data_IF_115018548091
#
_entry.id   IF_115018548091
#
_cell.length_a   1.000
_cell.length_b   1.000
_cell.length_c   1.000
_cell.angle_alpha   90.00
_cell.angle_beta   90.00
_cell.angle_gamma   90.00
#
_symmetry.space_group_name_H-M   'P 1'
#
loop_
_entity.id
_entity.type
_entity.pdbx_description
1 polymer ?
#
# COMPACT_ATOMS: atom_id res chain seq x y z
N UNK A 1 24.30 -12.32 -52.47
CA UNK A 1 23.47 -12.01 -52.69
C UNK A 1 23.64 -10.32 -53.66
N UNK A 2 22.35 -9.81 -53.85
CA UNK A 2 22.24 -8.37 -54.72
C UNK A 2 22.84 -7.40 -53.93
N UNK A 3 24.18 -6.68 -54.63
CA UNK A 3 24.28 -5.17 -53.39
C UNK A 3 23.17 -4.32 -53.09
N UNK A 4 22.58 -4.26 -52.28
CA UNK A 4 21.46 -3.34 -51.33
C UNK A 4 22.08 -1.78 -52.21
N UNK A 5 20.87 -1.29 -53.03
CA UNK A 5 20.95 0.02 -53.34
C UNK A 5 21.15 1.09 -52.50
N UNK A 6 21.96 1.75 -52.38
CA UNK A 6 21.64 2.65 -51.55
C UNK A 6 20.51 3.56 -51.30
N UNK A 7 20.09 3.70 -52.38
CA UNK A 7 19.08 4.43 -52.67
C UNK A 7 17.86 4.54 -52.60
N UNK A 8 17.42 2.82 -52.04
CA UNK A 8 16.24 2.20 -51.46
C UNK A 8 16.65 1.85 -50.01
N UNK A 9 17.51 2.38 -49.35
CA UNK A 9 17.18 2.70 -48.27
C UNK A 9 16.70 3.81 -47.58
N UNK A 10 17.22 4.75 -48.22
CA UNK A 10 17.42 6.37 -48.12
C UNK A 10 16.55 6.64 -48.14
N UNK A 11 15.27 6.02 -49.44
CA UNK A 11 13.66 6.20 -49.63
C UNK A 11 13.04 5.61 -48.52
N UNK A 12 13.34 4.58 -47.94
CA UNK A 12 12.33 3.89 -47.05
C UNK A 12 12.62 4.51 -45.58
N UNK A 13 13.78 5.52 -44.99
CA UNK A 13 14.09 5.99 -44.35
C UNK A 13 13.33 7.22 -44.04
N UNK A 14 13.16 7.75 -45.34
CA UNK A 14 12.72 9.70 -45.38
C UNK A 14 11.24 9.01 -45.48
N UNK A 15 10.53 8.19 -46.06
CA UNK A 15 9.11 7.70 -46.05
C UNK A 15 8.78 7.60 -44.46
N UNK A 16 9.80 6.40 -43.73
CA UNK A 16 9.02 6.54 -42.28
C UNK A 16 8.64 7.89 -41.47
N UNK A 17 10.07 8.47 -41.55
CA UNK A 17 9.93 9.38 -41.28
C UNK A 17 9.52 10.78 -41.61
N UNK A 18 8.18 11.22 -42.78
CA UNK A 18 7.65 11.67 -42.99
C UNK A 18 6.30 11.42 -42.67
N UNK A 19 6.13 10.17 -42.57
CA UNK A 19 5.16 9.33 -41.77
C UNK A 19 4.74 9.74 -40.05
N UNK A 20 6.10 9.23 -39.57
CA UNK A 20 6.33 9.67 -38.23
C UNK A 20 5.66 11.28 -38.06
N UNK A 21 6.22 11.97 -38.58
CA UNK A 21 5.90 13.48 -38.13
C UNK A 21 4.40 13.90 -38.59
N UNK A 22 3.52 12.78 -39.48
CA UNK A 22 2.27 12.89 -39.73
C UNK A 22 1.92 13.72 -41.00
N UNK A 23 2.92 13.86 -41.90
CA UNK A 23 3.45 14.50 -43.00
C UNK A 23 2.65 13.72 -43.91
N UNK A 24 1.86 14.25 -45.29
CA UNK A 24 1.34 13.71 -46.14
C UNK A 24 2.42 13.21 -47.24
N UNK A 25 2.95 11.91 -47.12
CA UNK A 25 4.06 11.40 -48.11
C UNK A 25 3.71 11.23 -49.15
N UNK A 26 3.77 12.12 -50.45
CA UNK A 26 4.35 12.09 -51.74
C UNK A 26 5.10 11.38 -52.30
N UNK A 27 4.82 10.27 -52.64
CA UNK A 27 5.91 9.52 -53.71
C UNK A 27 6.36 9.97 -55.07
N UNK A 28 6.04 10.57 -55.61
CA UNK A 28 6.51 11.01 -56.37
C UNK A 28 7.92 12.33 -56.43
N UNK A 29 7.41 13.17 -54.91
CA UNK A 29 8.48 14.12 -54.51
C UNK A 29 9.76 13.40 -54.25
N UNK A 30 9.16 12.43 -53.74
CA UNK A 30 10.45 11.54 -52.85
C UNK A 30 11.55 10.99 -54.11
N UNK A 31 10.65 10.49 -55.70
CA UNK A 31 11.42 10.20 -56.70
C UNK A 31 12.53 11.19 -56.76
N UNK A 32 11.77 11.90 -57.15
CA UNK A 32 12.49 13.26 -57.65
C UNK A 32 13.95 13.78 -56.99
N UNK A 33 13.20 13.65 -56.02
CA UNK A 33 14.76 13.96 -54.67
C UNK A 33 15.92 13.20 -54.85
N UNK A 34 15.75 12.30 -54.67
CA UNK A 34 16.13 10.54 -54.90
C UNK A 34 16.97 10.30 -56.33
N UNK A 35 16.49 11.25 -57.47
CA UNK A 35 16.31 11.27 -59.02
C UNK A 35 16.59 9.64 -59.52
N UNK A 36 15.53 8.99 -59.06
CA UNK A 36 14.90 7.91 -59.16
C UNK A 36 13.39 7.51 -59.80
N UNK A 37 13.40 6.92 -60.56
CA UNK A 37 11.80 6.88 -61.25
C UNK A 37 10.88 6.70 -60.39
N UNK A 38 9.88 7.15 -60.23
CA UNK A 38 8.83 7.13 -59.12
C UNK A 38 7.96 5.67 -59.48
N UNK A 39 8.42 4.78 -60.54
CA UNK A 39 7.76 3.65 -60.51
C UNK A 39 8.74 2.37 -59.75
N UNK A 40 10.02 3.03 -59.82
CA UNK A 40 10.75 2.38 -58.99
C UNK A 40 10.40 2.51 -57.16
N UNK A 41 10.74 3.54 -56.75
CA UNK A 41 9.97 3.83 -55.84
C UNK A 41 8.46 2.85 -54.89
N UNK A 42 8.13 3.20 -55.81
CA UNK A 42 6.69 2.44 -55.70
C UNK A 42 6.74 1.39 -55.61
N UNK A 43 7.72 0.47 -56.38
CA UNK A 43 7.76 -0.77 -56.23
C UNK A 43 8.80 -1.54 -54.82
N UNK A 44 9.72 -0.68 -54.72
CA UNK A 44 10.55 -0.64 -53.20
C UNK A 44 9.41 -0.85 -51.74
N UNK A 45 8.81 0.43 -52.04
CA UNK A 45 7.59 0.41 -51.18
C UNK A 45 6.79 -0.89 -50.67
N UNK A 46 6.58 -1.59 -51.80
CA UNK A 46 5.68 -2.69 -52.03
C UNK A 46 6.56 -3.84 -51.38
N UNK A 47 7.68 -3.86 -52.21
CA UNK A 47 8.09 -4.82 -52.20
C UNK A 47 8.71 -5.15 -50.38
N UNK A 48 9.49 -4.01 -49.92
CA UNK A 48 9.73 -3.94 -48.59
C UNK A 48 9.05 -3.62 -47.73
N UNK A 49 7.53 -3.81 -47.91
CA UNK A 49 6.23 -3.37 -47.00
C UNK A 49 6.52 -2.06 -46.33
N UNK A 50 7.06 -0.61 -46.41
CA UNK A 50 7.40 -0.22 -45.80
C UNK A 50 6.21 0.72 -45.00
N UNK A 51 5.00 0.32 -45.39
CA UNK A 51 3.70 0.48 -44.39
C UNK A 51 3.58 -0.23 -43.10
N UNK A 52 4.09 -1.45 -42.97
CA UNK A 52 4.11 -2.47 -41.99
C UNK A 52 5.43 -2.22 -40.60
N UNK A 53 5.99 -1.95 -41.68
CA UNK A 53 7.41 -1.43 -40.89
C UNK A 53 7.43 -0.07 -40.17
N UNK A 54 5.97 0.46 -39.57
CA UNK A 54 5.37 0.83 -38.77
C UNK A 54 5.09 0.56 -37.62
N UNK A 55 5.64 0.42 -35.98
CA UNK A 55 5.08 0.26 -35.20
C UNK A 55 3.55 0.74 -34.87
N UNK A 56 2.43 0.41 -34.88
CA UNK A 56 0.73 0.70 -34.62
C UNK A 56 0.51 0.87 -32.99
N UNK A 57 0.03 2.01 -33.17
CA UNK A 57 0.72 2.72 -31.51
C UNK A 57 -0.75 1.75 -31.01
N UNK A 58 -0.06 1.20 -29.53
CA UNK A 58 -0.90 0.24 -28.69
C UNK A 58 -2.13 1.31 -28.54
N UNK A 59 -2.99 0.11 -29.03
CA UNK A 59 -4.81 0.45 -28.44
C UNK A 59 -5.43 -0.81 -29.05
N UNK A 60 -6.73 -1.12 -28.49
CA UNK A 60 -7.88 -1.62 -28.48
C UNK A 60 -7.74 -2.36 -29.81
N UNK A 61 -8.08 -3.73 -29.66
CA UNK A 61 -8.42 -4.55 -30.85
C UNK A 61 -8.96 -3.49 -31.90
N UNK A 62 -8.02 -4.17 -33.34
CA UNK A 62 -8.66 -3.20 -35.24
C UNK A 62 -9.85 -3.53 -34.81
N UNK A 63 -10.97 -2.43 -34.73
CA UNK A 63 -12.58 -2.41 -35.26
C UNK A 63 -13.36 -2.72 -33.70
N UNK A 64 -12.75 -2.47 -32.71
CA UNK A 64 -13.52 -2.62 -31.43
C UNK A 64 -14.17 -1.10 -31.21
N UNK A 65 -15.66 -1.16 -31.28
CA UNK A 65 -16.90 0.07 -31.38
C UNK A 65 -16.84 0.03 -29.67
N UNK A 66 -16.74 -0.94 -28.84
CA UNK A 66 -17.41 -0.81 -27.32
C UNK A 66 -17.51 0.27 -26.52
N UNK A 67 -16.60 1.07 -26.48
CA UNK A 67 -16.21 2.95 -26.52
C UNK A 67 -17.07 3.27 -26.99
N UNK A 68 -16.92 3.66 -28.12
CA UNK A 68 -17.92 4.53 -28.79
C UNK A 68 -19.15 4.69 -28.57
N UNK A 69 -19.30 5.77 -27.41
CA UNK A 69 -20.56 6.22 -27.09
C UNK A 69 -20.96 6.27 -25.71
N UNK A 70 -20.29 5.09 -24.55
CA UNK A 70 -20.77 5.41 -23.98
C UNK A 70 -20.07 6.91 -22.95
N UNK A 71 -21.38 7.16 -22.61
CA UNK A 71 -21.39 8.65 -21.19
C UNK A 71 -20.23 8.87 -20.53
N UNK A 72 -19.96 7.60 -19.83
CA UNK A 72 -18.58 7.45 -18.79
C UNK A 72 -17.51 7.95 -19.22
N UNK A 73 -17.19 7.87 -20.84
CA UNK A 73 -16.09 8.11 -21.38
C UNK A 73 -15.96 9.49 -21.60
N UNK A 74 -16.95 10.03 -21.98
CA UNK A 74 -16.92 11.69 -22.42
C UNK A 74 -15.91 13.02 -21.99
N UNK A 75 -14.61 12.45 -22.40
CA UNK A 75 -13.69 13.64 -21.77
C UNK A 75 -12.36 12.87 -21.52
N UNK A 76 -11.75 11.86 -21.44
CA UNK A 76 -10.79 10.91 -21.00
C UNK A 76 -10.22 10.21 -22.56
N UNK A 77 -9.24 10.51 -22.50
CA UNK A 77 -8.66 9.95 -23.58
C UNK A 77 -8.40 8.43 -23.32
N UNK A 78 -8.78 7.65 -23.51
CA UNK A 78 -8.26 5.95 -22.91
C UNK A 78 -9.20 5.38 -21.94
N UNK A 79 -10.57 6.08 -21.62
CA UNK A 79 -11.37 5.37 -20.84
C UNK A 79 -10.87 5.09 -18.90
N UNK A 80 -9.88 5.33 -19.02
CA UNK A 80 -9.37 4.97 -17.46
C UNK A 80 -10.26 6.14 -16.62
N UNK A 81 -10.67 5.07 -15.35
CA UNK A 81 -10.96 6.41 -14.29
C UNK A 81 -10.47 7.12 -14.25
N UNK A 82 -10.62 8.50 -13.71
CA UNK A 82 -10.24 9.19 -12.87
C UNK A 82 -8.51 9.23 -11.71
N UNK A 83 -7.46 9.72 -11.58
CA UNK A 83 -6.69 9.32 -10.77
C UNK A 83 -7.32 9.65 -9.43
N UNK A 84 -6.91 8.55 -8.18
CA UNK A 84 -7.55 8.39 -7.20
C UNK A 84 -9.30 8.39 -6.89
N UNK A 85 -9.63 7.67 -7.82
CA UNK A 85 -11.36 7.82 -8.04
C UNK A 85 -11.65 6.29 -6.90
N UNK A 86 -12.29 6.54 -6.02
CA UNK A 86 -12.68 5.11 -4.90
C UNK A 86 -14.16 4.26 -5.15
N UNK A 87 -14.42 4.28 -6.45
CA UNK A 87 -15.80 3.44 -7.18
C UNK A 87 -15.52 2.07 -6.76
N UNK A 88 -13.77 1.99 -6.86
CA UNK A 88 -13.53 0.42 -6.98
C UNK A 88 -13.59 -0.44 -5.04
N UNK A 89 -13.54 0.47 -4.28
CA UNK A 89 -13.69 0.60 -2.93
C UNK A 89 -14.45 -0.49 -2.58
N UNK A 90 -14.39 -1.22 -1.80
CA UNK A 90 -15.30 -2.12 -1.18
C UNK A 90 -16.10 -1.37 0.98
N UNK A 91 -14.76 -1.96 1.37
CA UNK A 91 -14.75 -1.75 2.84
C UNK A 91 -13.61 -0.42 3.29
N UNK A 92 -12.83 -0.18 2.31
CA UNK A 92 -11.69 0.82 2.52
C UNK A 92 -10.69 -0.14 3.35
N UNK A 93 -10.15 -1.20 3.02
CA UNK A 93 -9.45 -1.69 4.35
C UNK A 93 -8.42 -2.15 3.44
N UNK A 94 -8.52 -2.01 2.06
CA UNK A 94 -7.52 -2.06 0.62
C UNK A 94 -7.30 -0.90 -0.03
N UNK A 95 -8.24 0.26 0.54
CA UNK A 95 -7.69 1.79 0.23
C UNK A 95 -5.95 2.29 0.29
N UNK A 96 -6.18 3.18 -1.04
CA UNK A 96 -4.99 3.78 -1.18
C UNK A 96 -5.10 4.69 -0.32
N UNK A 97 -4.17 5.13 0.85
CA UNK A 97 -4.31 6.32 1.82
C UNK A 97 -3.30 7.67 1.35
N UNK A 98 -4.19 8.37 1.15
CA UNK A 98 -3.49 9.40 0.51
C UNK A 98 -3.86 10.59 1.70
N UNK A 99 -1.91 11.35 2.15
CA UNK A 99 -2.31 11.74 3.39
C UNK A 99 -2.71 13.91 3.31
N UNK A 100 -2.80 13.67 2.03
CA UNK A 100 -3.19 15.28 0.98
C UNK A 100 -4.95 15.22 1.53
N UNK A 101 -5.48 13.96 1.24
CA UNK A 101 -7.17 13.65 1.63
C UNK A 101 -7.58 13.01 2.65
N UNK A 102 -6.60 13.49 4.30
CA UNK A 102 -7.15 12.46 5.74
C UNK A 102 -7.96 14.23 6.07
N UNK A 103 -9.03 13.64 6.56
CA UNK A 103 -9.85 14.89 7.39
C UNK A 103 -9.20 15.30 8.57
N UNK A 104 -9.49 16.34 9.09
CA UNK A 104 -8.68 17.16 10.13
C UNK A 104 -9.02 16.18 11.35
N UNK A 105 -10.02 15.40 11.58
CA UNK A 105 -10.36 14.41 12.65
C UNK A 105 -8.86 13.54 12.79
N UNK A 106 -9.19 12.60 11.21
CA UNK A 106 -7.45 11.43 10.75
C UNK A 106 -6.44 12.32 11.26
N UNK A 107 -5.69 13.72 10.69
CA UNK A 107 -4.58 14.28 11.29
C UNK A 107 -4.58 14.35 12.39
N UNK A 108 -5.35 14.86 13.04
CA UNK A 108 -5.38 15.48 14.75
C UNK A 108 -5.23 13.79 15.66
N UNK A 109 -5.49 12.81 14.90
CA UNK A 109 -5.17 11.71 15.52
C UNK A 109 -3.84 11.12 15.06
N UNK A 110 -3.63 11.35 14.28
CA UNK A 110 -2.26 10.85 13.41
C UNK A 110 -0.86 11.62 14.23
N UNK A 111 -1.55 12.45 14.64
CA UNK A 111 -0.31 13.66 15.24
C UNK A 111 -0.50 13.42 16.93
N UNK A 112 -1.46 12.87 17.42
CA UNK A 112 -1.25 12.20 18.75
C UNK A 112 -0.98 10.98 19.06
N UNK A 113 -0.96 10.31 17.97
CA UNK A 113 0.14 8.96 17.65
C UNK A 113 1.61 8.64 18.25
N UNK A 114 1.89 8.11 18.90
CA UNK A 114 3.50 8.41 19.50
C UNK A 114 3.91 7.84 18.06
N UNK A 115 5.15 8.44 18.18
CA UNK A 115 6.05 8.19 16.69
C UNK A 115 7.75 7.73 17.08
N UNK A 116 7.98 7.28 18.41
CA UNK A 116 8.95 7.25 18.78
C UNK A 116 9.17 5.58 19.06
N UNK A 117 10.30 4.81 18.76
CA UNK A 117 9.66 4.08 18.87
C UNK A 117 9.33 3.15 20.55
N UNK A 118 10.36 3.52 21.65
CA UNK A 118 9.88 3.20 22.59
C UNK A 118 8.41 3.69 23.35
N UNK A 119 7.91 5.22 22.93
CA UNK A 119 6.93 5.60 22.98
C UNK A 119 5.36 4.75 22.64
N UNK A 120 6.30 4.22 21.16
CA UNK A 120 4.88 3.67 20.55
C UNK A 120 4.90 1.73 21.30
N UNK A 121 5.74 1.43 21.39
CA UNK A 121 6.08 0.19 22.68
C UNK A 121 5.47 0.29 24.15
N UNK A 122 5.46 1.20 24.62
CA UNK A 122 4.91 1.89 26.11
C UNK A 122 3.25 1.91 25.63
N UNK A 123 2.75 2.74 24.71
CA UNK A 123 1.29 2.98 24.08
C UNK A 123 0.83 1.33 23.65
N UNK A 124 0.99 0.99 22.72
CA UNK A 124 0.45 -0.69 22.78
C UNK A 124 0.65 -1.52 24.17
N UNK A 125 1.67 -1.36 24.96
CA UNK A 125 1.64 -2.02 26.22
C UNK A 125 0.45 -1.78 26.98
N UNK A 126 0.09 -0.52 27.07
CA UNK A 126 -1.00 0.58 27.79
C UNK A 126 -2.19 -0.17 27.14
N UNK A 127 -1.94 -0.13 26.37
CA UNK A 127 -3.56 -0.97 25.12
C UNK A 127 -3.81 -2.63 25.27
N UNK A 128 -2.63 -3.12 25.23
CA UNK A 128 -2.79 -4.72 25.70
C UNK A 128 -3.31 -4.71 27.12
N UNK A 129 -2.58 -3.66 27.89
CA UNK A 129 -3.25 -4.06 29.60
C UNK A 129 -4.84 -3.94 29.78
N UNK A 130 -5.39 -2.68 29.13
CA UNK A 130 -6.25 -2.96 28.47
C UNK A 130 -7.52 -3.87 28.50
N UNK A 131 -6.83 -4.34 27.36
CA UNK A 131 -7.28 -5.48 26.65
C UNK A 131 -7.29 -6.53 27.81
N UNK A 132 -6.37 -7.06 28.25
CA UNK A 132 -6.28 -8.16 29.30
C UNK A 132 -7.13 -7.99 30.82
N UNK A 133 -7.48 -7.10 30.99
CA UNK A 133 -8.47 -6.19 32.06
C UNK A 133 -9.92 -6.53 31.61
N UNK A 134 -10.01 -6.44 30.63
CA UNK A 134 -11.66 -6.77 29.78
C UNK A 134 -11.79 -8.12 29.20
N UNK A 135 -10.38 -8.97 28.99
CA UNK A 135 -10.71 -10.69 29.02
C UNK A 135 -10.81 -11.33 30.32
N UNK A 136 -10.30 -10.40 31.21
CA UNK A 136 -10.30 -11.03 32.72
C UNK A 136 -11.52 -10.86 33.57
N UNK A 137 -12.42 -9.54 33.20
CA UNK A 137 -13.94 -9.20 33.66
C UNK A 137 -14.47 -9.97 32.83
N UNK A 138 -14.64 -10.16 31.41
CA UNK A 138 -15.18 -10.74 30.87
C UNK A 138 -15.51 -12.55 31.14
N UNK A 139 -14.27 -12.98 31.70
CA UNK A 139 -14.35 -14.44 32.38
C UNK A 139 -14.86 -14.42 33.79
N UNK A 140 -14.41 -13.13 34.82
CA UNK A 140 -15.49 -13.59 35.82
C UNK A 140 -16.86 -13.43 35.80
N UNK A 141 -17.30 -12.55 34.84
CA UNK A 141 -18.95 -12.60 34.64
C UNK A 141 -19.42 -13.90 33.89
N UNK A 142 -18.54 -14.80 33.07
CA UNK A 142 -19.05 -16.15 32.77
C UNK A 142 -18.78 -17.34 33.74
N UNK A 143 -18.02 -16.71 34.40
CA UNK A 143 -17.76 -18.01 35.91
C UNK A 143 -18.65 -17.51 36.91
N UNK A 144 -18.97 -16.31 36.81
CA UNK A 144 -20.43 -16.19 38.27
C UNK A 144 -21.99 -16.41 37.33
N UNK A 145 -21.60 -16.95 36.34
CA UNK A 145 -23.42 -17.19 35.38
C UNK A 145 -23.64 -18.57 35.95
N UNK A 146 -24.97 -19.29 35.81
CA UNK A 146 -25.42 -20.43 35.85
C UNK A 146 -24.52 -21.35 34.72
N UNK A 147 -23.77 -22.57 35.05
CA UNK A 147 -23.54 -23.83 34.37
C UNK A 147 -24.63 -24.22 33.05
N UNK A 148 -26.16 -24.12 33.22
CA UNK A 148 -26.97 -24.22 32.13
C UNK A 148 -27.14 -23.22 31.40
N UNK A 149 -26.67 -22.03 31.48
CA UNK A 149 -27.09 -20.86 30.95
C UNK A 149 -26.01 -21.08 28.99
N UNK A 150 -26.61 -21.05 28.25
CA UNK A 150 -26.18 -21.50 27.04
C UNK A 150 -26.60 -19.56 26.00
N UNK A 151 -25.05 -19.48 25.55
CA UNK A 151 -24.78 -18.08 25.08
C UNK A 151 -24.71 -18.02 23.33
N UNK A 152 -25.54 -17.37 22.71
CA UNK A 152 -25.54 -17.49 20.98
C UNK A 152 -23.70 -17.02 20.66
N UNK A 153 -23.68 -18.14 20.07
CA UNK A 153 -22.16 -18.51 19.64
C UNK A 153 -22.16 -17.86 18.07
N UNK A 154 -22.95 -18.64 17.41
CA UNK A 154 -22.98 -17.82 15.75
C UNK A 154 -24.47 -18.59 14.92
N UNK A 155 -24.94 -17.30 14.49
CA UNK A 155 -26.03 -17.10 13.76
C UNK A 155 -26.18 -17.81 12.35
N UNK A 156 -26.24 -18.69 11.19
CA UNK A 156 -26.54 -19.16 10.27
C UNK A 156 -27.51 -18.90 9.93
N UNK A 157 -27.49 -17.88 9.25
CA UNK A 157 -28.78 -17.91 8.06
C UNK A 157 -28.44 -18.18 6.87
N UNK A 158 -29.32 -19.66 6.01
CA UNK A 158 -29.06 -20.04 5.10
C UNK A 158 -30.24 -20.35 4.50
N UNK A 159 -30.14 -18.81 3.01
CA UNK A 159 -30.91 -18.48 1.98
C UNK A 159 -30.88 -18.88 0.61
N UNK A 160 -31.86 -19.25 0.11
CA UNK A 160 -31.50 -19.83 -1.47
C UNK A 160 -32.47 -18.92 -2.32
N UNK A 161 -31.81 -19.14 -3.65
CA UNK A 161 -32.18 -18.25 -4.77
C UNK A 161 -33.95 -18.29 -4.83
N UNK A 162 -34.87 -17.50 -4.92
CA UNK A 162 -35.96 -17.05 -5.03
C UNK A 162 -36.71 -16.17 -5.43
N UNK A 163 -37.94 -15.93 -5.63
CA UNK A 163 -38.12 -14.62 -6.33
C UNK A 163 -38.74 -13.60 -4.70
N UNK A 164 -38.46 -12.50 -5.15
CA UNK A 164 -38.70 -11.04 -4.17
C UNK A 164 -39.66 -11.05 -4.23
N UNK A 165 -40.19 -9.79 -3.62
CA UNK A 165 -41.68 -9.45 -3.28
C UNK A 165 -41.96 -8.82 -4.74
N UNK A 166 -41.20 -8.17 -5.61
CA UNK A 166 -41.53 -7.68 -7.27
C UNK A 166 -41.26 -8.81 -8.28
N UNK A 167 -41.50 -9.77 -7.61
CA UNK A 167 -40.98 -11.22 -8.82
C UNK A 167 -40.04 -11.11 -9.54
N UNK A 168 -39.02 -10.44 -9.39
CA UNK A 168 -37.49 -10.97 -9.75
C UNK A 168 -36.98 -11.64 -9.56
N UNK A 169 -36.00 -12.81 -9.86
CA UNK A 169 -35.22 -13.94 -9.77
C UNK A 169 -33.73 -13.23 -8.74
N UNK A 170 -33.41 -13.35 -7.62
CA UNK A 170 -32.67 -13.24 -6.66
C UNK A 170 -32.37 -13.98 -5.64
N UNK A 171 -30.52 -14.11 -5.65
CA UNK A 171 -29.98 -14.85 -4.77
C UNK A 171 -29.97 -14.66 -3.28
N UNK A 172 -30.16 -15.84 -2.38
CA UNK A 172 -31.14 -15.44 -1.25
C UNK A 172 -32.05 -14.66 -1.31
N UNK A 173 -32.83 -14.76 -1.49
CA UNK A 173 -34.54 -14.41 -1.36
C UNK A 173 -35.31 -15.04 -0.80
N UNK A 174 -35.25 -16.40 -0.37
CA UNK A 174 -36.16 -17.00 0.31
C UNK A 174 -35.06 -17.77 1.58
N UNK A 175 -35.30 -17.16 2.73
CA UNK A 175 -34.64 -17.62 4.14
C UNK A 175 -35.14 -19.41 4.09
N UNK A 176 -34.45 -20.40 4.22
CA UNK A 176 -34.37 -21.44 3.99
C UNK A 176 -34.65 -21.92 5.52
N UNK A 177 -33.35 -21.75 6.59
CA UNK A 177 -32.82 -21.95 8.10
C UNK A 177 -32.16 -21.21 8.31
N UNK A 178 -32.37 -21.37 9.48
CA UNK A 178 -31.40 -20.40 10.46
C UNK A 178 -31.02 -21.33 11.51
N UNK A 179 -29.86 -21.61 12.20
CA UNK A 179 -29.42 -22.24 12.77
C UNK A 179 -28.71 -20.94 13.78
N UNK A 180 -29.20 -21.64 15.25
CA UNK A 180 -28.79 -20.87 16.19
C UNK A 180 -27.55 -21.93 17.03
N UNK A 181 -26.74 -21.44 16.76
CA UNK A 181 -25.09 -22.19 17.69
C UNK A 181 -24.94 -21.43 18.74
N UNK A 182 -25.33 -22.23 19.86
CA UNK A 182 -25.25 -21.82 21.11
C UNK A 182 -24.13 -22.60 22.06
N UNK A 183 -23.28 -21.87 23.14
CA UNK A 183 -22.15 -22.33 23.45
C UNK A 183 -22.37 -22.17 24.84
N UNK A 184 -21.72 -23.10 26.06
CA UNK A 184 -21.77 -23.12 28.13
C UNK A 184 -21.11 -21.76 27.68
N UNK A 185 -21.32 -21.34 29.06
CA UNK A 185 -20.31 -20.48 29.61
C UNK A 185 -18.81 -21.13 29.64
N UNK A 186 -18.94 -22.11 30.35
CA UNK A 186 -17.19 -23.28 29.96
C UNK A 186 -16.59 -22.80 28.82
N UNK A 187 -17.27 -23.03 27.56
CA UNK A 187 -16.68 -23.15 26.36
C UNK A 187 -16.13 -21.13 26.26
N UNK A 188 -16.80 -20.38 26.44
CA UNK A 188 -16.64 -19.06 26.39
C UNK A 188 -15.55 -18.65 27.34
N UNK A 189 -15.32 -19.58 28.24
CA UNK A 189 -14.29 -18.58 29.15
C UNK A 189 -13.13 -19.40 29.12
N UNK A 190 -13.19 -20.89 28.42
CA UNK A 190 -12.21 -21.72 27.87
C UNK A 190 -11.56 -20.69 26.61
N UNK A 191 -12.26 -20.31 25.35
CA UNK A 191 -11.96 -19.27 24.66
C UNK A 191 -10.74 -17.97 24.94
N UNK A 192 -12.08 -17.34 25.88
CA UNK A 192 -11.57 -16.22 26.59
C UNK A 192 -9.91 -16.62 26.99
N UNK A 193 -9.74 -17.49 28.22
CA UNK A 193 -8.54 -17.64 28.39
C UNK A 193 -6.73 -18.04 27.50
N UNK A 194 -7.69 -18.96 26.57
CA UNK A 194 -6.64 -19.12 25.29
C UNK A 194 -6.61 -17.24 24.36
N UNK A 195 -7.47 -16.67 24.44
CA UNK A 195 -7.16 -14.88 24.16
C UNK A 195 -6.37 -14.42 24.98
N UNK A 196 -6.55 -14.75 26.66
CA UNK A 196 -5.72 -14.07 27.48
C UNK A 196 -4.28 -14.68 27.35
N UNK A 197 -4.04 -15.80 27.10
CA UNK A 197 -2.56 -16.36 27.01
C UNK A 197 -2.01 -15.60 25.79
N UNK A 198 -2.94 -15.37 24.55
CA UNK A 198 -1.83 -14.61 23.11
C UNK A 198 -1.93 -13.36 23.87
N UNK A 199 -2.69 -12.59 24.49
CA UNK A 199 -2.54 -11.35 24.72
C UNK A 199 -1.21 -11.09 25.90
N UNK A 200 -0.96 -12.39 26.94
CA UNK A 200 0.15 -11.99 27.90
C UNK A 200 1.55 -12.47 27.08
N UNK A 201 1.45 -13.84 26.17
CA UNK A 201 2.22 -13.81 25.30
C UNK A 201 3.12 -12.52 24.64
N UNK A 202 2.57 -11.47 23.92
CA UNK A 202 2.41 -10.46 23.34
C UNK A 202 2.77 -9.01 24.86
N UNK A 203 2.69 -9.22 25.46
CA UNK A 203 3.03 -8.23 26.71
C UNK A 203 4.57 -9.00 26.78
N UNK A 204 5.03 -9.98 26.80
CA UNK A 204 5.82 -10.27 27.18
C UNK A 204 6.55 -9.75 26.10
N UNK A 205 6.82 -10.03 25.15
CA UNK A 205 7.40 -10.19 24.03
C UNK A 205 7.62 -8.02 23.43
N UNK A 206 6.73 -7.84 24.20
CA UNK A 206 6.74 -5.86 23.85
C UNK A 206 7.50 -5.54 24.94
N UNK A 207 7.22 -6.04 26.63
CA UNK A 207 8.41 -5.88 27.69
C UNK A 207 9.51 -5.76 27.46
N UNK A 208 9.87 -7.27 26.49
CA UNK A 208 11.07 -7.77 26.49
C UNK A 208 12.25 -6.45 25.74
N UNK A 209 11.10 -6.21 24.58
CA UNK A 209 11.59 -5.14 23.56
C UNK A 209 11.78 -3.75 24.00
N UNK A 210 10.86 -3.36 24.97
CA UNK A 210 10.93 -2.30 25.71
C UNK A 210 12.81 -2.15 26.82
N UNK A 211 12.73 -3.31 27.61
CA UNK A 211 13.82 -3.89 28.01
C UNK A 211 15.47 -3.14 27.16
N UNK A 212 15.23 -4.14 26.05
CA UNK A 212 16.15 -4.37 25.26
C UNK A 212 16.54 -2.74 24.79
N UNK A 213 15.54 -1.58 24.17
CA UNK A 213 15.62 -0.59 23.96
C UNK A 213 16.48 0.01 24.90
N UNK A 214 15.64 0.34 25.82
CA UNK A 214 16.12 0.66 27.54
C UNK A 214 17.95 0.51 27.48
N UNK A 215 18.17 -0.76 27.46
CA UNK A 215 19.65 -1.43 27.12
C UNK A 215 20.55 -0.40 26.68
N UNK A 216 19.76 -0.80 25.15
CA UNK A 216 20.54 0.16 24.22
C UNK A 216 21.09 1.61 24.65
N UNK A 217 19.78 1.66 24.48
CA UNK A 217 20.61 3.63 25.09
C UNK A 217 21.05 3.91 25.89
N UNK A 218 21.41 2.93 27.36
CA UNK A 218 22.34 3.21 27.90
C UNK A 218 23.72 2.68 27.73
N UNK A 219 23.49 1.60 26.94
CA UNK A 219 24.96 1.85 26.17
C UNK A 219 25.21 2.30 25.17
N UNK A 220 25.13 3.11 24.65
CA UNK A 220 25.09 3.93 23.84
C UNK A 220 25.61 5.45 24.12
N UNK A 221 24.82 5.70 25.42
CA UNK A 221 25.26 6.79 26.47
C UNK A 221 26.38 6.35 26.41
N UNK A 222 27.05 5.57 27.58
CA UNK A 222 28.64 5.03 27.81
C UNK A 222 28.95 4.95 27.07
N UNK A 223 29.44 4.52 25.71
CA UNK A 223 30.17 4.22 24.83
C UNK A 223 30.45 6.07 24.21
N UNK A 224 29.49 6.72 24.14
CA UNK A 224 29.63 8.53 23.93
C UNK A 224 30.37 8.44 25.30
N UNK A 225 30.25 9.02 26.26
CA UNK A 225 31.61 8.89 27.19
C UNK A 225 32.76 8.73 26.93
N UNK A 226 32.76 7.29 26.92
CA UNK A 226 34.00 6.56 26.70
C UNK A 226 34.58 7.36 25.39
N UNK A 227 33.97 7.93 24.45
CA UNK A 227 34.65 8.23 23.43
C UNK A 227 34.94 9.70 23.16
N UNK A 228 34.63 10.19 24.62
CA UNK A 228 35.18 11.66 24.58
C UNK A 228 35.84 11.99 25.59
N UNK A 229 35.68 10.51 26.56
CA UNK A 229 37.42 10.68 27.31
C UNK A 229 38.36 10.29 26.68
N UNK A 230 37.61 9.39 25.52
CA UNK A 230 39.29 8.94 24.44
C UNK A 230 39.82 10.33 23.71
N UNK A 231 38.72 10.85 23.20
CA UNK A 231 39.33 12.11 22.79
C UNK A 231 40.15 12.94 23.58
N UNK A 232 39.58 13.34 24.81
CA UNK A 232 40.40 14.66 26.13
C UNK A 232 41.85 13.55 26.08
N UNK A 233 42.05 11.95 26.08
CA UNK A 233 43.01 11.34 26.60
C UNK A 233 43.80 11.41 25.20
N UNK A 234 43.97 11.94 23.90
CA UNK A 234 44.48 11.49 22.64
C UNK A 234 44.95 13.30 22.62
N UNK A 235 44.10 14.44 22.69
CA UNK A 235 44.19 15.83 22.51
C UNK A 235 44.88 16.59 23.44
N UNK A 236 44.66 15.86 24.88
CA UNK A 236 45.38 16.50 25.83
C UNK A 236 44.77 17.67 26.55
N UNK A 237 43.94 18.23 26.00
CA UNK A 237 42.88 19.24 26.20
C UNK A 237 41.75 18.59 26.99
N UNK A 238 41.48 19.10 28.26
CA UNK A 238 40.37 18.66 28.91
C UNK A 238 39.80 19.92 29.15
N UNK A 239 38.08 20.00 28.26
CA UNK A 239 37.85 20.98 28.52
C UNK A 239 36.81 21.59 29.61
N UNK A 240 36.92 22.02 30.45
CA UNK A 240 36.79 22.12 31.91
C UNK A 240 35.84 22.71 31.96
N UNK A 241 34.57 22.78 32.47
CA UNK A 241 33.30 23.87 32.30
C UNK A 241 33.78 24.39 33.30
N UNK A 242 33.78 26.12 32.94
CA UNK A 242 33.99 27.12 33.78
C UNK A 242 33.39 27.26 35.19
N UNK A 243 31.99 26.66 34.70
CA UNK A 243 30.88 26.95 36.08
C UNK A 243 31.17 26.15 36.90
N UNK A 244 32.18 25.53 37.13
CA UNK A 244 31.99 24.32 38.42
C UNK A 244 33.02 25.51 39.98
N UNK A 245 32.28 25.99 39.86
CA UNK A 245 32.99 27.27 41.29
C UNK A 245 33.40 26.47 42.80
N UNK A 246 34.63 26.18 42.61
CA UNK A 246 35.77 26.11 43.77
C UNK A 246 35.07 26.15 44.95
N UNK A 247 34.17 24.91 45.60
CA UNK A 247 34.04 25.39 47.03
C UNK A 247 35.43 25.41 47.67
N UNK A 248 36.17 26.43 48.07
CA UNK A 248 37.08 26.46 48.70
C UNK A 248 36.77 25.41 50.24
N UNK A 249 37.43 24.45 50.11
CA UNK A 249 37.83 23.51 51.23
C UNK A 249 38.93 24.99 52.40
N UNK A 250 37.97 25.33 53.11
CA UNK A 250 38.85 26.48 54.17
C UNK A 250 39.00 25.55 55.00
N UNK A 251 40.60 24.94 55.36
CA UNK A 251 40.93 24.36 56.32
C UNK A 251 41.20 25.06 57.58
N UNK A 252 40.09 25.17 58.75
CA UNK A 252 40.17 25.58 59.84
C UNK A 252 41.44 25.09 60.44
N UNK A 253 42.68 25.52 60.90
CA UNK A 253 43.90 24.87 62.17
C UNK A 253 42.90 24.79 63.70
#
# INVERSE_FOLDING_TARGET
>A
MPKRNDKRDTAKAEYIKRRRSGEKVNLKDLAEKLGVTYGTVRNWKRIDQWDDAMERKRGGQPGNKNSRGKRNAKGNPGGGAPNGNTNAEKDGAYSTVHLERLSQEERDWLDQMPTGANENNIYELKLLRIQQRHIMERIAEYESCDPEKLFTASITDMRKPGKEKDGKQADGAVQKMVMDNKDSAFVRVTQLREALNKVSGRIISLTTQIRQQEEFEKRYALELERLDIAKMRATGEVDVDPEGGTEDETVHD
#
